data_IF_948082871378
#
_entry.id   IF_948082871378
#
_cell.length_a   1.000
_cell.length_b   1.000
_cell.length_c   1.000
_cell.angle_alpha   90.00
_cell.angle_beta   90.00
_cell.angle_gamma   90.00
#
_symmetry.space_group_name_H-M   'P 1'
#
loop_
_entity.id
_entity.type
_entity.pdbx_description
1 polymer ?
#
# COMPACT_ATOMS: atom_id res chain seq x y z
N UNK A 1 -3.31 10.90 19.41
CA UNK A 1 -3.50 10.37 18.74
C UNK A 1 -3.28 8.44 18.63
N UNK A 2 -2.47 8.32 19.32
CA UNK A 2 -2.45 6.76 19.28
C UNK A 2 -3.23 5.96 20.21
N UNK A 3 -4.55 6.53 21.05
CA UNK A 3 -5.35 5.58 21.22
C UNK A 3 -6.77 5.56 20.27
N UNK A 4 -6.88 6.41 19.14
CA UNK A 4 -7.48 6.50 18.48
C UNK A 4 -6.98 5.44 16.98
N UNK A 5 -5.24 5.47 16.54
CA UNK A 5 -4.74 4.50 15.58
C UNK A 5 -4.74 3.17 16.17
N UNK A 6 -4.54 3.17 17.79
CA UNK A 6 -4.82 1.37 18.38
C UNK A 6 -3.25 1.38 18.69
N UNK A 7 -2.20 2.83 18.51
CA UNK A 7 -0.91 2.50 18.92
C UNK A 7 -0.55 2.92 20.02
N UNK A 8 0.96 2.74 20.65
CA UNK A 8 1.62 3.10 21.66
C UNK A 8 1.84 4.47 21.21
N UNK A 9 2.00 5.31 22.44
CA UNK A 9 2.58 7.09 22.17
C UNK A 9 3.51 6.89 21.11
N UNK A 10 4.82 6.39 21.57
CA UNK A 10 6.24 6.17 20.57
C UNK A 10 6.14 5.58 19.36
N UNK A 11 4.93 5.25 19.28
CA UNK A 11 4.57 4.71 18.00
C UNK A 11 3.87 5.48 16.42
N UNK A 12 3.71 6.53 17.53
CA UNK A 12 2.72 7.60 16.56
C UNK A 12 3.67 9.16 16.55
N UNK A 13 3.60 9.66 15.40
CA UNK A 13 3.92 11.04 15.47
C UNK A 13 2.94 12.10 14.75
N UNK A 14 2.97 13.09 15.37
CA UNK A 14 2.17 14.34 14.77
C UNK A 14 3.02 15.08 13.51
N UNK A 15 2.90 15.02 12.73
CA UNK A 15 3.97 15.61 11.64
C UNK A 15 3.77 16.76 10.39
N UNK A 16 4.03 16.45 9.13
CA UNK A 16 4.01 17.43 8.05
C UNK A 16 2.37 16.86 7.96
N UNK A 17 1.88 17.53 6.42
CA UNK A 17 0.90 17.45 5.76
C UNK A 17 1.01 15.28 5.24
N UNK A 18 -0.01 14.44 5.41
CA UNK A 18 -0.47 13.62 4.27
C UNK A 18 0.53 13.10 3.78
N UNK A 19 0.83 13.19 2.26
CA UNK A 19 1.35 12.49 1.52
C UNK A 19 3.32 12.61 1.48
N UNK A 20 3.46 14.41 2.31
CA UNK A 20 4.66 14.26 3.04
C UNK A 20 4.98 13.54 3.69
N UNK A 21 4.40 13.00 4.81
CA UNK A 21 4.30 11.80 5.46
C UNK A 21 4.64 10.53 4.84
N UNK A 22 3.82 10.04 4.13
CA UNK A 22 4.37 9.07 2.97
C UNK A 22 5.38 9.05 2.30
N UNK A 23 5.32 10.45 1.78
CA UNK A 23 7.20 10.28 1.13
C UNK A 23 8.16 9.59 2.12
N UNK A 24 8.13 9.87 3.09
CA UNK A 24 8.96 9.90 4.11
C UNK A 24 9.05 8.52 4.50
N UNK A 25 8.15 7.81 4.76
CA UNK A 25 7.61 6.55 4.98
C UNK A 25 8.29 5.59 4.05
N UNK A 26 8.06 6.28 2.61
CA UNK A 26 8.22 5.35 1.53
C UNK A 26 10.31 5.52 1.07
N UNK A 27 10.51 6.50 1.70
CA UNK A 27 11.93 7.27 1.69
C UNK A 27 12.48 5.75 2.85
N UNK A 28 12.57 5.73 3.83
CA UNK A 28 12.67 5.32 4.94
C UNK A 28 12.39 3.36 4.67
N UNK A 29 11.23 3.20 4.40
CA UNK A 29 10.76 2.16 4.33
C UNK A 29 11.08 1.11 2.59
N UNK A 30 11.11 1.81 1.63
CA UNK A 30 11.08 1.08 0.55
C UNK A 30 12.76 0.74 0.03
N UNK A 31 12.71 -0.15 0.23
CA UNK A 31 14.42 -0.36 -0.19
C UNK A 31 14.30 -1.63 -0.77
N UNK A 32 13.56 -1.21 -2.60
CA UNK A 32 13.85 -2.57 -3.02
C UNK A 32 15.33 -3.14 -3.64
N UNK A 33 14.91 -4.49 -3.89
CA UNK A 33 16.55 -5.09 -4.28
C UNK A 33 16.10 -5.55 -6.15
N UNK A 34 17.08 -6.45 -7.04
CA UNK A 34 16.75 -6.62 -7.92
C UNK A 34 15.37 -7.57 -7.78
N UNK A 35 15.43 -8.29 -6.90
CA UNK A 35 13.99 -9.76 -6.83
C UNK A 35 13.05 -9.04 -6.41
N UNK A 36 12.71 -8.04 -5.58
CA UNK A 36 11.87 -7.72 -4.68
C UNK A 36 11.88 -6.43 -4.87
N UNK A 37 10.97 -5.42 -5.83
CA UNK A 37 10.68 -3.85 -6.10
C UNK A 37 9.71 -3.28 -6.09
N UNK A 38 8.52 -4.29 -6.23
CA UNK A 38 7.74 -3.68 -6.87
C UNK A 38 6.48 -3.26 -5.58
N UNK A 39 5.41 -2.67 -5.67
CA UNK A 39 4.64 -1.97 -5.23
C UNK A 39 3.14 -2.63 -5.55
N UNK A 40 2.75 -2.97 -4.24
CA UNK A 40 1.11 -3.41 -4.52
C UNK A 40 0.14 -2.46 -4.04
N UNK A 41 -0.64 -2.03 -4.60
CA UNK A 41 -1.82 -0.79 -4.56
C UNK A 41 -3.36 -1.37 -4.76
N UNK A 42 -4.39 -0.84 -4.46
CA UNK A 42 -5.47 -1.00 -4.70
C UNK A 42 -6.14 -0.18 -6.81
N UNK A 43 -6.57 -0.49 -7.30
CA UNK A 43 -6.93 0.28 -8.37
C UNK A 43 -7.27 1.60 -8.18
N UNK A 44 -6.84 2.46 -8.88
CA UNK A 44 -6.88 4.28 -9.19
C UNK A 44 -6.94 4.70 -6.93
N UNK A 45 -6.14 4.46 -6.70
CA UNK A 45 -6.10 4.32 -5.90
C UNK A 45 -6.16 6.41 -5.46
N UNK A 46 -6.05 6.74 -4.55
CA UNK A 46 -5.91 8.59 -4.35
C UNK A 46 -4.98 9.20 -5.34
N UNK A 47 -5.21 10.21 -5.55
CA UNK A 47 -4.12 10.41 -7.21
C UNK A 47 -2.55 11.06 -6.32
N UNK A 48 -2.21 11.36 -5.02
CA UNK A 48 -1.14 11.84 -4.37
C UNK A 48 -0.42 10.50 -4.15
N UNK A 49 -1.04 9.59 -3.33
CA UNK A 49 -0.31 8.76 -3.19
C UNK A 49 0.30 7.34 -4.30
N UNK A 50 0.00 7.65 -5.32
CA UNK A 50 0.12 7.07 -6.32
C UNK A 50 1.39 7.67 -6.91
N UNK A 51 1.62 8.98 -6.75
CA UNK A 51 2.42 10.33 -7.50
C UNK A 51 3.92 9.52 -6.50
N UNK A 52 3.25 9.83 -5.26
CA UNK A 52 4.25 9.36 -4.29
C UNK A 52 5.07 7.98 -4.45
N UNK A 53 4.42 6.73 -4.63
CA UNK A 53 4.79 5.76 -5.05
C UNK A 53 5.70 5.53 -6.17
N UNK A 54 5.09 6.06 -7.27
CA UNK A 54 6.11 6.40 -8.62
C UNK A 54 7.26 6.88 -8.52
N UNK A 55 6.82 7.74 -7.81
CA UNK A 55 8.06 8.97 -7.62
C UNK A 55 8.82 8.26 -6.82
N UNK A 56 9.30 7.49 -6.08
CA UNK A 56 9.96 6.60 -5.36
C UNK A 56 10.37 5.36 -5.89
N UNK A 57 9.50 5.15 -7.06
CA UNK A 57 9.98 3.64 -7.52
C UNK A 57 11.31 4.68 -8.81
N UNK A 58 10.93 5.92 -9.52
CA UNK A 58 12.07 6.03 -10.31
C UNK A 58 13.08 7.08 -9.95
N UNK A 59 12.87 7.59 -8.70
CA UNK A 59 14.31 7.47 -7.92
C UNK A 59 15.09 6.31 -7.36
N UNK A 60 14.54 5.58 -7.16
CA UNK A 60 15.34 4.13 -7.14
C UNK A 60 15.43 3.26 -8.72
N UNK A 61 15.37 3.92 -9.33
CA UNK A 61 15.54 3.03 -11.28
C UNK A 61 14.82 2.45 -11.62
N UNK A 62 13.51 2.15 -10.98
CA UNK A 62 12.59 1.31 -11.09
C UNK A 62 11.70 1.83 -12.44
N UNK A 63 11.15 1.37 -13.22
CA UNK A 63 9.82 1.84 -14.28
C UNK A 63 8.06 1.46 -13.59
N UNK A 64 7.50 2.79 -13.19
CA UNK A 64 6.20 2.01 -12.57
C UNK A 64 5.74 1.07 -13.54
N UNK A 65 5.33 1.41 -14.46
CA UNK A 65 4.78 0.46 -15.78
C UNK A 65 4.58 -0.95 -14.88
N UNK A 66 6.27 -1.42 -14.92
CA UNK A 66 6.79 -2.80 -14.50
C UNK A 66 6.68 -3.18 -12.77
N UNK A 67 6.65 -1.84 -12.03
CA UNK A 67 6.49 -1.84 -11.00
C UNK A 67 5.60 -1.76 -9.77
N UNK A 68 4.50 -1.24 -10.49
CA UNK A 68 3.49 -1.27 -9.91
C UNK A 68 2.64 -2.51 -10.46
N UNK A 69 2.05 -2.94 -9.38
CA UNK A 69 0.96 -3.52 -9.08
C UNK A 69 -0.03 -3.13 -8.94
N UNK A 70 -1.55 -3.53 -9.38
CA UNK A 70 -3.06 -2.65 -9.39
C UNK A 70 -3.82 -3.75 -9.55
N UNK A 71 -4.53 -4.06 -8.05
CA UNK A 71 -5.27 -4.39 -7.74
C UNK A 71 -6.90 -3.98 -8.32
N UNK A 72 -7.44 -4.83 -9.22
CA UNK A 72 -8.43 -3.92 -9.95
C UNK A 72 -10.01 -4.88 -9.23
N UNK A 73 -10.98 -4.26 -9.17
CA UNK A 73 -12.27 -5.11 -9.36
C UNK A 73 -12.21 -5.92 -10.83
N UNK A 74 -13.09 -7.00 -10.62
CA UNK A 74 -13.28 -7.87 -11.64
C UNK A 74 -14.24 -7.44 -12.68
N UNK A 75 -14.50 -7.60 -14.17
CA UNK A 75 -15.18 -7.39 -14.62
C UNK A 75 -16.93 -7.06 -14.09
N UNK A 76 -17.38 -5.82 -14.05
CA UNK A 76 -18.59 -5.83 -14.01
C UNK A 76 -18.59 -5.39 -12.28
N UNK A 77 -18.05 -5.71 -11.37
CA UNK A 77 -17.64 -5.22 -10.26
C UNK A 77 -17.19 -3.77 -9.93
N UNK A 78 -17.57 -3.07 -8.81
CA UNK A 78 -17.36 -2.29 -8.62
C UNK A 78 -15.99 -1.50 -6.91
N UNK A 79 -16.00 -3.41 -6.33
CA UNK A 79 -15.60 -3.50 -5.29
C UNK A 79 -14.46 -3.94 -5.70
N UNK A 80 -13.41 -4.09 -4.94
CA UNK A 80 -12.25 -5.17 -5.18
C UNK A 80 -12.57 -6.86 -3.81
N UNK A 81 -12.78 -7.76 -4.38
CA UNK A 81 -12.43 -9.01 -3.29
C UNK A 81 -11.49 -8.93 -2.40
N UNK A 82 -11.62 -9.37 -1.31
CA UNK A 82 -10.36 -9.35 -0.69
C UNK A 82 -9.35 -10.71 -1.11
N UNK A 83 -10.08 -11.77 -1.11
CA UNK A 83 -9.79 -12.81 -2.29
C UNK A 83 -8.35 -12.48 -3.24
N UNK A 84 -9.14 -11.81 -4.18
CA UNK A 84 -8.29 -11.06 -5.20
C UNK A 84 -7.21 -10.52 -4.41
N UNK A 85 -7.22 -9.76 -3.46
CA UNK A 85 -5.67 -8.61 -2.48
C UNK A 85 -4.89 -9.96 -2.55
N UNK A 86 -5.27 -11.12 -1.51
CA UNK A 86 -4.85 -11.91 -1.44
C UNK A 86 -4.47 -13.02 -1.92
N UNK A 87 -4.72 -13.14 -3.44
CA UNK A 87 -4.50 -14.14 -4.64
C UNK A 87 -3.00 -13.45 -4.84
N UNK A 88 -3.13 -12.31 -4.90
CA UNK A 88 -2.22 -11.31 -5.64
C UNK A 88 -0.97 -11.70 -5.03
N UNK A 89 -1.33 -10.94 -3.23
CA UNK A 89 0.05 -11.01 -2.80
C UNK A 89 0.76 -12.52 -2.49
N UNK A 90 -0.32 -13.77 -2.97
CA UNK A 90 0.54 -15.27 -2.83
C UNK A 90 1.03 -15.51 -3.89
N UNK A 91 0.91 -14.96 -4.97
CA UNK A 91 1.06 -15.40 -5.96
C UNK A 91 2.67 -14.27 -6.52
N UNK A 92 2.60 -13.19 -6.08
CA UNK A 92 3.73 -12.68 -6.37
C UNK A 92 4.00 -11.89 -5.24
N UNK A 93 4.53 -12.26 -4.07
CA UNK A 93 4.76 -12.10 -2.90
C UNK A 93 5.80 -12.01 -2.93
N UNK A 94 6.69 -12.34 -3.14
CA UNK A 94 8.17 -12.55 -3.40
C UNK A 94 8.78 -11.47 -4.44
N UNK A 95 8.26 -10.83 -5.32
CA UNK A 95 8.80 -9.78 -5.82
C UNK A 95 7.97 -8.33 -4.94
N UNK A 96 7.17 -8.36 -4.21
CA UNK A 96 6.16 -7.66 -3.61
C UNK A 96 7.18 -6.80 -2.39
N UNK A 97 7.63 -5.60 -2.73
CA UNK A 97 8.36 -4.79 -1.72
C UNK A 97 7.81 -3.83 -0.37
N UNK A 98 6.57 -3.57 -1.27
CA UNK A 98 4.89 -2.82 0.06
C UNK A 98 4.05 -3.70 -0.63
N UNK A 99 3.29 -3.75 0.52
CA UNK A 99 1.87 -3.76 -0.04
C UNK A 99 1.25 -2.30 0.67
N UNK A 100 0.85 -1.59 -0.48
CA UNK A 100 0.31 0.03 0.13
C UNK A 100 -1.11 -0.38 -0.19
N UNK A 101 -1.84 0.23 0.57
CA UNK A 101 -3.66 0.15 0.08
C UNK A 101 -4.13 1.42 1.26
N UNK A 102 -5.29 1.97 0.79
CA UNK A 102 -6.06 3.04 1.61
C UNK A 102 -6.70 1.87 2.43
N UNK A 103 -6.97 2.83 3.93
CA UNK A 103 -7.67 1.68 4.75
C UNK A 103 -9.78 1.96 4.02
N UNK A 104 -9.69 3.04 3.79
CA UNK A 104 -10.98 3.09 3.25
C UNK A 104 -10.82 3.75 1.80
N UNK A 105 -11.66 2.74 0.40
CA UNK A 105 -11.17 3.61 0.17
C UNK A 105 -12.41 4.92 -0.88
N UNK A 106 -11.22 6.28 -1.12
CA UNK A 106 -11.89 7.37 -1.17
C UNK A 106 -13.48 7.51 -2.21
N UNK A 107 -13.29 6.97 -3.15
CA UNK A 107 -14.06 6.99 -4.22
C UNK A 107 -15.70 5.91 -3.60
N UNK A 108 -15.38 4.96 -3.73
CA UNK A 108 -15.79 3.79 -3.79
C UNK A 108 -16.35 3.37 -1.85
N UNK A 109 -16.29 3.99 -1.29
CA UNK A 109 -16.37 3.84 0.04
C UNK A 109 -15.81 2.50 1.09
N UNK A 110 -14.78 1.89 0.29
CA UNK A 110 -14.88 0.42 0.55
C UNK A 110 -13.77 0.09 1.48
N UNK A 111 -14.19 -0.25 2.48
CA UNK A 111 -13.78 -0.27 3.93
C UNK A 111 -12.85 -2.08 3.76
N UNK A 112 -11.16 -1.76 3.45
CA UNK A 112 -10.47 -2.75 3.21
C UNK A 112 -9.85 -3.90 4.37
N UNK A 113 -9.95 -5.26 4.32
CA UNK A 113 -9.82 -6.06 5.19
C UNK A 113 -8.15 -5.87 5.89
N UNK A 114 -7.86 -5.09 6.69
CA UNK A 114 -6.46 -4.68 7.13
C UNK A 114 -5.63 -5.54 7.57
N UNK A 115 -6.36 -6.38 8.22
CA UNK A 115 -5.67 -7.52 9.39
C UNK A 115 -5.47 -8.63 7.88
N UNK A 116 -6.51 -9.30 7.40
CA UNK A 116 -5.88 -10.04 6.52
C UNK A 116 -4.86 -9.73 5.08
N UNK A 117 -5.12 -8.71 5.04
CA UNK A 117 -4.13 -8.16 3.96
C UNK A 117 -2.53 -7.88 4.76
N UNK A 118 -2.30 -7.81 5.92
CA UNK A 118 -1.47 -7.05 6.67
C UNK A 118 -0.61 -8.92 7.11
N UNK A 119 -1.64 -10.23 7.24
CA UNK A 119 -1.24 -11.10 7.50
C UNK A 119 -0.89 -11.97 6.10
N UNK A 120 -1.04 -11.47 5.27
CA UNK A 120 -0.55 -12.16 3.97
C UNK A 120 0.55 -11.72 3.20
N UNK A 121 0.95 -10.55 3.30
CA UNK A 121 1.95 -9.58 3.18
C UNK A 121 3.23 -9.99 4.04
N UNK A 122 2.75 -9.96 5.72
CA UNK A 122 4.28 -10.55 5.92
C UNK A 122 4.40 -11.69 6.10
N UNK A 123 3.39 -12.71 5.69
CA UNK A 123 4.15 -14.28 5.24
C UNK A 123 4.50 -14.31 4.41
N UNK A 124 4.61 -13.51 3.06
CA UNK A 124 5.56 -13.33 1.95
C UNK A 124 6.48 -12.47 1.87
N UNK A 125 6.81 -11.46 3.24
CA UNK A 125 7.80 -11.20 3.23
C UNK A 125 8.33 -9.34 3.14
N UNK A 126 6.88 -9.68 2.47
CA UNK A 126 6.27 -7.62 2.39
C UNK A 126 6.46 -7.16 3.74
N UNK A 127 6.47 -5.62 3.30
CA UNK A 127 6.28 -4.80 4.45
C UNK A 127 4.48 -4.31 3.69
N UNK A 128 4.06 -3.78 4.86
CA UNK A 128 2.45 -3.58 4.50
C UNK A 128 2.39 -1.97 5.46
N UNK A 129 1.50 -1.42 4.52
CA UNK A 129 1.33 -0.26 5.12
C UNK A 129 -0.45 -0.04 4.16
N UNK A 130 -0.84 1.23 5.22
CA UNK A 130 -2.27 1.91 4.63
C UNK A 130 -2.11 3.41 5.01
N UNK A 131 -2.97 4.14 4.03
CA UNK A 131 -3.22 5.55 3.68
C UNK A 131 -4.47 5.51 4.85
N UNK A 132 -4.70 5.76 5.78
CA UNK A 132 -5.96 5.76 6.68
C UNK A 132 -6.69 7.82 6.27
N UNK A 133 -6.40 8.07 5.30
CA UNK A 133 -7.51 8.76 5.49
C UNK A 133 -8.64 9.40 5.71
N UNK A 134 -9.12 7.88 5.42
CA UNK A 134 -10.61 7.79 5.28
C UNK A 134 -11.16 6.96 6.33
N UNK A 135 -10.21 6.54 6.99
CA UNK A 135 -10.77 5.32 7.84
C UNK A 135 -10.65 6.20 9.27
#
# INVERSE_FOLDING_TARGET
>A
MARIVGAKPDETAVLNTLTVNIHFLLAAFYKPTSSRYKILMESKPFPSDRYAVESHMRMKGYDPSEALIMCAPREGEHWLRTEDILQTIKDQGDTIAIVFFSGVQYYTGQLFDMQRITQAGHAQGCLVGFDLAHA
#
